data_IF_694290940954
#
_entry.id   IF_694290940954
#
_cell.length_a   1.000
_cell.length_b   1.000
_cell.length_c   1.000
_cell.angle_alpha   90.00
_cell.angle_beta   90.00
_cell.angle_gamma   90.00
#
_symmetry.space_group_name_H-M   'P 1'
#
loop_
_entity.id
_entity.type
_entity.pdbx_description
1 polymer ?
#
# COMPACT_ATOMS: atom_id res chain seq x y z
N UNK A 1 -20.30 -26.78 -12.13
CA UNK A 1 -20.57 -25.36 -11.89
C UNK A 1 -19.90 -24.79 -11.22
N UNK A 2 -19.27 -24.25 -11.33
CA UNK A 2 -18.00 -23.18 -11.12
C UNK A 2 -18.82 -21.75 -11.53
N UNK A 3 -20.07 -21.64 -10.59
CA UNK A 3 -20.60 -20.33 -11.29
C UNK A 3 -21.08 -19.33 -10.15
N UNK A 4 -19.86 -19.14 -8.81
CA UNK A 4 -20.09 -18.21 -7.98
C UNK A 4 -19.23 -18.08 -7.91
N UNK A 5 -18.20 -16.67 -8.06
CA UNK A 5 -17.45 -16.16 -7.57
C UNK A 5 -17.60 -15.62 -6.34
N UNK A 6 -16.95 -16.30 -5.36
CA UNK A 6 -17.52 -15.92 -3.87
C UNK A 6 -16.46 -14.51 -3.09
N UNK A 7 -15.32 -14.75 -3.91
CA UNK A 7 -14.24 -14.13 -3.15
C UNK A 7 -14.17 -12.47 -3.65
N UNK A 8 -15.03 -11.60 -3.13
CA UNK A 8 -14.97 -9.87 -3.76
C UNK A 8 -13.24 -9.83 -3.03
N UNK A 9 -12.63 -9.19 -4.10
CA UNK A 9 -11.42 -8.90 -3.85
C UNK A 9 -11.13 -7.86 -2.56
N UNK A 10 -10.97 -8.34 -1.46
CA UNK A 10 -10.32 -7.34 -0.01
C UNK A 10 -9.04 -6.70 -0.94
N UNK A 11 -9.72 -5.15 -0.69
CA UNK A 11 -8.53 -4.29 -0.56
C UNK A 11 -7.67 -3.90 0.89
N UNK A 12 -6.54 -4.30 0.93
CA UNK A 12 -5.86 -4.09 2.31
C UNK A 12 -5.46 -2.96 2.53
N UNK A 13 -5.87 -2.23 3.54
CA UNK A 13 -5.12 -1.05 3.76
C UNK A 13 -4.17 -1.43 5.00
N UNK A 14 -2.50 -1.12 4.78
CA UNK A 14 -1.68 -1.12 5.62
C UNK A 14 -1.03 0.35 6.55
N UNK A 15 -0.82 0.48 7.42
CA UNK A 15 -0.32 1.00 7.96
C UNK A 15 0.82 1.09 8.92
N UNK A 16 1.75 1.59 8.75
CA UNK A 16 3.38 1.54 8.95
C UNK A 16 4.32 2.73 9.81
N UNK A 17 4.90 2.22 10.32
CA UNK A 17 5.48 3.42 11.61
C UNK A 17 7.10 3.00 11.31
N UNK A 18 7.73 3.53 9.92
CA UNK A 18 9.35 2.98 9.53
C UNK A 18 9.43 4.50 8.68
N UNK A 19 10.95 4.73 8.37
CA UNK A 19 11.14 5.60 7.41
C UNK A 19 11.00 5.56 6.13
N UNK A 20 11.07 6.69 5.06
CA UNK A 20 10.37 6.26 3.90
C UNK A 20 11.20 5.21 3.26
N UNK A 21 12.75 5.51 3.49
CA UNK A 21 13.84 5.04 3.09
C UNK A 21 13.61 3.33 3.19
N UNK A 22 13.64 2.95 4.25
CA UNK A 22 13.18 1.30 4.19
C UNK A 22 11.65 1.04 3.99
N UNK A 23 11.01 1.30 3.55
CA UNK A 23 9.81 0.80 3.37
C UNK A 23 10.20 1.30 1.84
N UNK A 24 10.68 1.69 0.94
CA UNK A 24 10.90 2.15 -0.39
C UNK A 24 12.29 0.21 -0.74
N UNK A 25 13.02 0.15 0.07
CA UNK A 25 14.21 -0.50 -0.29
C UNK A 25 13.11 -1.87 -0.31
N UNK A 26 12.21 -2.21 0.90
CA UNK A 26 11.44 -3.66 1.15
C UNK A 26 10.72 -3.57 -0.33
N UNK A 27 9.88 -2.37 -1.00
CA UNK A 27 9.28 -2.52 -2.34
C UNK A 27 10.00 -3.13 -3.21
N UNK A 28 11.23 -2.29 -3.23
CA UNK A 28 12.29 -2.68 -4.43
C UNK A 28 12.93 -3.99 -4.41
N UNK A 29 12.84 -4.23 -3.71
CA UNK A 29 13.48 -5.81 -3.31
C UNK A 29 12.91 -6.52 -3.21
N UNK A 30 11.14 -6.78 -3.45
CA UNK A 30 10.04 -7.38 -3.34
C UNK A 30 9.22 -7.29 -4.44
N UNK A 31 9.32 -7.56 -5.63
CA UNK A 31 8.52 -7.13 -7.02
C UNK A 31 7.16 -7.99 -6.92
N UNK A 32 6.77 -8.89 -5.81
CA UNK A 32 5.27 -9.08 -5.64
C UNK A 32 4.61 -7.86 -4.89
N UNK A 33 5.37 -7.72 -3.29
CA UNK A 33 4.78 -6.26 -2.62
C UNK A 33 4.73 -5.01 -4.06
N UNK A 34 5.60 -4.49 -4.67
CA UNK A 34 5.11 -4.11 -5.24
C UNK A 34 4.08 -4.04 -6.09
N UNK A 35 3.79 -5.63 -7.28
CA UNK A 35 3.00 -5.80 -7.92
C UNK A 35 1.17 -5.17 -6.69
N UNK A 36 1.47 -5.80 -5.48
CA UNK A 36 0.09 -5.65 -4.95
C UNK A 36 -0.33 -3.98 -4.66
N UNK A 37 0.66 -3.17 -4.62
CA UNK A 37 0.68 -1.83 -4.33
C UNK A 37 0.67 -0.93 -6.29
N UNK A 38 1.22 -1.67 -6.81
CA UNK A 38 0.69 -0.92 -8.43
C UNK A 38 -0.43 -1.35 -8.66
N UNK A 39 -0.78 -2.82 -8.38
CA UNK A 39 -2.40 -2.77 -9.05
C UNK A 39 -3.35 -2.62 -7.82
N UNK A 40 -3.19 -1.73 -7.23
CA UNK A 40 -3.96 -1.35 -5.98
C UNK A 40 -5.06 -2.55 -5.20
N UNK A 41 -4.21 -3.21 -4.78
CA UNK A 41 -4.82 -4.53 -4.05
C UNK A 41 -4.26 -4.20 -2.29
N UNK A 42 -3.07 -3.11 -2.54
CA UNK A 42 -2.85 -3.11 -1.20
C UNK A 42 -2.80 -1.18 -1.50
N UNK A 43 -3.10 -1.20 -0.39
CA UNK A 43 -2.61 0.52 0.14
C UNK A 43 -1.66 0.35 0.92
N UNK A 44 -0.42 0.93 0.60
CA UNK A 44 0.54 1.56 1.76
C UNK A 44 0.42 2.80 2.00
N UNK A 45 0.42 2.70 3.70
CA UNK A 45 0.48 4.33 4.60
C UNK A 45 1.44 4.27 5.16
N UNK A 46 2.27 5.22 5.59
CA UNK A 46 3.15 5.47 6.57
C UNK A 46 2.95 6.61 7.42
N UNK A 47 2.64 6.38 8.78
CA UNK A 47 2.49 7.21 9.79
C UNK A 47 4.30 8.15 10.43
N UNK A 48 3.89 9.03 10.67
CA UNK A 48 4.92 9.69 11.52
C UNK A 48 4.78 11.01 11.86
N UNK A 49 4.87 10.92 13.47
CA UNK A 49 4.53 11.76 14.59
C UNK A 49 3.29 12.71 13.87
N UNK A 50 2.10 11.72 14.05
CA UNK A 50 0.45 11.68 13.16
C UNK A 50 0.47 12.61 12.19
N UNK A 51 1.40 12.78 11.23
CA UNK A 51 1.14 12.78 9.69
C UNK A 51 0.89 11.78 8.78
N UNK A 52 0.19 11.21 7.92
CA UNK A 52 -0.06 10.08 7.25
C UNK A 52 0.20 10.67 5.82
N UNK A 53 1.09 9.53 5.12
CA UNK A 53 1.44 9.33 3.63
C UNK A 53 0.93 8.72 3.17
N UNK A 54 0.71 8.33 1.75
CA UNK A 54 0.67 6.96 1.33
C UNK A 54 0.96 6.87 0.03
N UNK A 55 1.70 5.59 -0.14
CA UNK A 55 3.01 5.65 -1.26
C UNK A 55 1.97 5.16 -2.46
N UNK A 56 2.10 6.34 -3.65
CA UNK A 56 1.26 5.67 -5.03
C UNK A 56 2.27 6.13 -6.03
N UNK A 57 1.99 5.33 -7.39
CA UNK A 57 3.36 5.87 -8.29
C UNK A 57 4.58 5.65 -8.08
N UNK A 58 5.45 5.44 -6.95
CA UNK A 58 7.01 5.65 -6.52
C UNK A 58 6.60 6.76 -5.30
N UNK A 59 6.02 7.53 -5.34
CA UNK A 59 5.86 8.79 -4.38
C UNK A 59 4.94 8.93 -3.57
N UNK A 60 5.39 9.79 -1.88
CA UNK A 60 4.99 10.06 -0.81
C UNK A 60 3.77 11.15 -1.30
N UNK A 61 2.28 10.88 -1.51
CA UNK A 61 1.97 11.78 -1.09
C UNK A 61 1.14 12.10 0.22
N UNK A 62 0.92 13.34 0.82
CA UNK A 62 0.24 13.68 2.07
C UNK A 62 -1.34 12.99 2.63
N UNK A 63 -1.44 11.84 3.23
CA UNK A 63 -3.26 11.76 3.64
C UNK A 63 -3.81 13.05 3.71
N UNK A 64 -4.56 13.49 2.58
CA UNK A 64 -5.26 14.92 3.26
C UNK A 64 -6.78 14.04 3.28
N UNK A 65 -7.61 13.74 4.46
CA UNK A 65 -9.19 13.83 4.41
C UNK A 65 -9.78 14.85 3.50
N UNK A 66 -10.71 14.57 2.74
CA UNK A 66 -11.73 15.07 2.01
C UNK A 66 -12.95 15.61 3.57
#
# INVERSE_FOLDING_TARGET
>A
DGQQWRHTPLRLTVVIEAPRESIQRIIAKHPTVRQLIDHQWLYLMRLEQRRLESYRNGEWLPWQQG
#
